data_IF_888494200133
#
_entry.id   IF_888494200133
#
_cell.length_a   1.000
_cell.length_b   1.000
_cell.length_c   1.000
_cell.angle_alpha   90.00
_cell.angle_beta   90.00
_cell.angle_gamma   90.00
#
_symmetry.space_group_name_H-M   'P 1'
#
loop_
_entity.id
_entity.type
_entity.pdbx_description
1 polymer ?
#
# COMPACT_ATOMS: atom_id res chain seq x y z
N UNK A 1 -5.26 -23.39 -7.45
CA UNK A 1 -5.33 -23.55 -5.94
C UNK A 1 -6.05 -22.14 -5.78
N UNK A 2 -6.76 -21.50 -4.65
CA UNK A 2 -7.39 -20.25 -4.68
C UNK A 2 -6.38 -19.53 -3.64
N UNK A 3 -6.60 -18.25 -4.33
CA UNK A 3 -6.03 -16.99 -4.09
C UNK A 3 -5.33 -16.90 -2.58
N UNK A 4 -4.81 -17.28 -2.30
CA UNK A 4 -4.19 -16.81 -0.56
C UNK A 4 -3.86 -15.67 -0.45
N UNK A 5 -4.22 -14.31 -1.05
CA UNK A 5 -4.18 -13.41 -0.43
C UNK A 5 -5.80 -12.59 -0.40
N UNK A 6 -6.62 -12.43 0.49
CA UNK A 6 -7.76 -12.06 0.73
C UNK A 6 -7.97 -11.52 1.78
N UNK A 7 -9.12 -10.79 1.72
CA UNK A 7 -9.54 -9.81 2.82
C UNK A 7 -10.00 -10.50 3.76
N UNK A 8 -9.76 -9.91 5.33
CA UNK A 8 -10.15 -11.08 6.37
C UNK A 8 -10.35 -9.91 7.26
N UNK A 9 -11.46 -10.89 8.73
CA UNK A 9 -12.07 -9.65 9.44
C UNK A 9 -10.79 -9.31 10.65
N UNK A 10 -9.84 -9.56 10.99
CA UNK A 10 -8.71 -9.25 11.74
C UNK A 10 -9.00 -7.62 11.85
N UNK A 11 -8.97 -7.54 13.22
CA UNK A 11 -8.90 -5.74 13.59
C UNK A 11 -7.52 -5.28 12.70
N UNK A 12 -7.88 -3.81 12.18
CA UNK A 12 -6.80 -3.25 11.26
C UNK A 12 -5.77 -2.31 12.41
N UNK A 13 -6.85 -2.02 13.41
CA UNK A 13 -5.99 -1.23 14.56
C UNK A 13 -5.50 -2.18 15.41
N UNK A 14 -5.12 -3.54 15.76
CA UNK A 14 -4.68 -4.28 16.32
C UNK A 14 -3.75 -4.90 15.94
N UNK A 15 -3.40 -4.75 14.56
CA UNK A 15 -2.12 -5.14 13.44
C UNK A 15 -1.37 -3.67 14.03
N UNK A 16 -1.48 -2.65 13.96
CA UNK A 16 -1.29 -0.77 14.23
C UNK A 16 -0.44 -1.28 15.99
N UNK A 17 -1.39 -1.76 16.49
CA UNK A 17 -0.97 -1.59 18.30
C UNK A 17 -0.21 -2.24 18.12
N UNK A 18 0.08 -3.48 17.83
CA UNK A 18 1.51 -4.54 18.27
C UNK A 18 2.50 -3.94 17.66
N UNK A 19 2.34 -3.20 16.75
CA UNK A 19 4.01 -2.28 16.40
C UNK A 19 4.40 -1.64 17.02
N UNK A 20 6.28 -1.59 16.96
CA UNK A 20 6.89 -0.33 17.97
C UNK A 20 5.72 1.08 17.76
N UNK A 21 5.65 1.85 19.05
CA UNK A 21 5.25 2.86 18.98
C UNK A 21 5.12 4.07 17.43
N UNK A 22 6.45 4.31 17.60
CA UNK A 22 6.64 5.08 15.98
C UNK A 22 6.55 4.65 14.95
N UNK A 23 6.66 3.39 14.43
CA UNK A 23 6.02 2.57 13.35
C UNK A 23 4.53 2.33 13.84
N UNK A 24 3.78 2.47 14.15
CA UNK A 24 2.45 2.38 14.90
C UNK A 24 1.59 3.55 14.23
N UNK A 25 2.07 5.02 15.02
CA UNK A 25 2.14 6.30 14.23
C UNK A 25 2.21 6.22 12.58
N UNK A 26 3.50 6.09 12.20
CA UNK A 26 3.48 5.99 10.47
C UNK A 26 2.50 5.02 10.13
N UNK A 27 2.12 3.70 10.20
CA UNK A 27 0.82 3.29 10.22
C UNK A 27 -0.48 3.98 9.89
N UNK A 28 -0.80 4.59 11.16
CA UNK A 28 -2.25 4.81 11.38
C UNK A 28 -1.84 6.26 10.29
N UNK A 29 -1.15 7.04 10.05
CA UNK A 29 -1.18 8.43 9.56
C UNK A 29 -1.51 7.72 8.04
N UNK A 30 -0.49 6.67 7.51
CA UNK A 30 -0.70 6.31 6.22
C UNK A 30 -2.02 5.54 5.61
N UNK A 31 -2.63 4.99 6.76
CA UNK A 31 -4.00 4.64 6.67
C UNK A 31 -4.77 5.47 6.54
N UNK A 32 -4.62 6.53 7.16
CA UNK A 32 -6.04 7.95 6.98
C UNK A 32 -5.52 8.50 5.74
N UNK A 33 -4.13 8.46 5.32
CA UNK A 33 -4.14 9.23 3.74
C UNK A 33 -4.24 8.29 2.81
N UNK A 34 -4.20 6.70 2.52
CA UNK A 34 -4.64 6.31 1.41
C UNK A 34 -6.17 5.99 1.93
N UNK A 35 -6.94 6.02 2.88
CA UNK A 35 -8.44 5.93 3.06
C UNK A 35 -9.04 6.93 2.39
N UNK A 36 -8.26 8.24 2.40
CA UNK A 36 -8.57 9.57 1.83
C UNK A 36 -8.49 9.53 0.24
N UNK A 37 -7.17 8.81 -0.41
CA UNK A 37 -7.13 8.62 -1.42
C UNK A 37 -8.24 7.70 -2.10
N UNK A 38 -8.59 6.47 -1.83
CA UNK A 38 -9.20 5.32 -1.76
C UNK A 38 -10.60 5.76 -1.81
N UNK A 39 -10.92 6.60 -1.02
CA UNK A 39 -12.34 6.55 -0.49
C UNK A 39 -12.84 4.70 -0.11
N UNK A 40 -12.40 4.17 0.43
CA UNK A 40 -12.45 2.71 1.14
C UNK A 40 -11.87 2.44 2.19
N UNK A 41 -12.23 2.38 3.57
CA UNK A 41 -11.40 1.73 4.86
C UNK A 41 -10.16 0.88 4.46
N UNK A 42 -9.63 0.67 5.33
CA UNK A 42 -8.58 -0.42 5.22
C UNK A 42 -8.95 -1.39 5.90
N UNK A 43 -8.75 -2.35 5.31
CA UNK A 43 -8.83 -3.97 5.62
C UNK A 43 -7.57 -4.62 5.72
N UNK A 44 -7.72 -5.84 6.33
CA UNK A 44 -6.27 -6.62 6.31
C UNK A 44 -6.51 -8.12 5.66
N UNK A 45 -5.60 -8.16 4.51
CA UNK A 45 -5.32 -8.71 3.47
C UNK A 45 -4.11 -9.45 3.80
N UNK A 46 -4.24 -11.08 4.55
CA UNK A 46 -3.14 -11.49 5.12
C UNK A 46 -2.61 -10.69 6.29
N UNK A 47 -1.01 -10.36 6.01
CA UNK A 47 0.06 -9.51 6.42
C UNK A 47 -0.01 -7.93 6.17
N UNK A 48 -0.94 -7.68 5.13
CA UNK A 48 -1.15 -6.19 4.49
C UNK A 48 -2.15 -5.67 4.43
N UNK A 49 -2.23 -3.95 4.81
CA UNK A 49 -3.18 -3.37 4.71
C UNK A 49 -3.77 -2.51 3.49
N UNK A 50 -4.96 -3.43 3.31
CA UNK A 50 -4.95 -2.67 1.54
C UNK A 50 -6.78 -2.18 1.70
N UNK A 51 -7.15 -1.59 0.60
CA UNK A 51 -7.98 -0.22 0.27
C UNK A 51 -8.51 -0.82 -1.14
N UNK A 52 -10.10 -0.86 -0.96
CA UNK A 52 -10.76 -1.23 -2.30
C UNK A 52 -10.26 -2.77 -2.88
N UNK A 53 -11.03 -3.07 -3.96
CA UNK A 53 -10.42 -4.05 -4.26
C UNK A 53 -10.72 -4.58 -5.74
N UNK A 54 -9.77 -5.27 -6.32
CA UNK A 54 -9.74 -5.12 -7.96
C UNK A 54 -9.64 -6.57 -8.45
N UNK A 55 -10.10 -7.19 -9.13
CA UNK A 55 -9.88 -8.53 -10.01
C UNK A 55 -8.62 -8.47 -10.73
N UNK A 56 -8.25 -9.23 -10.93
CA UNK A 56 -6.62 -9.40 -11.97
C UNK A 56 -6.92 -10.71 -12.48
N UNK A 57 -6.63 -10.55 -13.92
CA UNK A 57 -6.47 -12.05 -14.74
C UNK A 57 -5.02 -11.58 -15.44
N UNK A 58 -4.55 -13.13 -15.20
CA UNK A 58 -3.25 -12.96 -16.09
C UNK A 58 -2.97 -13.69 -17.25
N UNK A 59 -2.26 -13.78 -17.77
CA UNK A 59 -1.99 -14.33 -19.69
C UNK A 59 -2.33 -15.73 -19.60
N UNK A 60 -1.96 -16.32 -18.72
CA UNK A 60 -2.07 -17.81 -18.06
C UNK A 60 -3.62 -18.21 -18.01
N UNK A 61 -4.40 -17.10 -17.78
CA UNK A 61 -5.51 -17.40 -17.27
C UNK A 61 -6.11 -17.59 -15.96
N UNK A 62 -4.83 -17.61 -15.04
CA UNK A 62 -4.53 -17.51 -13.59
C UNK A 62 -5.44 -15.75 -13.02
N UNK A 63 -6.30 -16.24 -12.31
CA UNK A 63 -7.11 -14.92 -11.70
C UNK A 63 -7.24 -14.92 -10.03
N UNK A 64 -7.61 -13.53 -10.11
CA UNK A 64 -7.67 -13.44 -8.61
C UNK A 64 -7.95 -11.61 -8.03
N UNK A 65 -8.36 -11.59 -6.76
CA UNK A 65 -9.02 -10.25 -6.44
C UNK A 65 -7.57 -10.05 -5.46
N UNK A 66 -7.46 -8.49 -5.35
CA UNK A 66 -6.14 -7.89 -4.45
C UNK A 66 -6.74 -6.38 -4.24
N UNK A 67 -6.16 -6.03 -3.12
CA UNK A 67 -6.74 -4.37 -2.88
C UNK A 67 -6.29 -3.55 -4.21
N UNK A 68 -7.09 -2.44 -4.44
CA UNK A 68 -5.91 -1.02 -4.94
C UNK A 68 -4.58 -0.52 -4.79
N UNK A 69 -4.81 -0.45 -3.73
CA UNK A 69 -4.00 -0.19 -3.02
C UNK A 69 -3.62 -0.35 -1.63
N UNK A 70 -2.10 -0.67 -0.75
CA UNK A 70 -2.09 -1.00 0.02
C UNK A 70 -0.93 -0.45 0.62
N UNK A 71 -0.23 -0.90 1.84
CA UNK A 71 0.92 -1.04 2.49
C UNK A 71 0.87 -1.97 3.74
N UNK A 72 2.79 -2.56 4.00
CA UNK A 72 2.65 -3.62 4.82
C UNK A 72 3.56 -3.18 5.59
N UNK A 73 3.95 -3.00 6.98
CA UNK A 73 4.91 -2.85 8.07
C UNK A 73 5.91 -4.47 7.77
N UNK A 74 7.02 -4.16 7.99
CA UNK A 74 8.03 -4.90 8.24
C UNK A 74 7.89 -5.94 9.41
N UNK A 75 7.78 -6.98 9.40
CA UNK A 75 7.82 -7.85 10.91
C UNK A 75 8.31 -7.55 11.82
N UNK A 76 6.99 -7.68 12.64
CA UNK A 76 7.83 -7.07 13.93
C UNK A 76 7.91 -5.66 14.14
N UNK A 77 7.77 -4.95 13.19
CA UNK A 77 7.73 -3.25 12.76
C UNK A 77 9.18 -2.99 12.54
N UNK A 78 9.80 -4.04 12.26
CA UNK A 78 11.54 -3.82 11.40
C UNK A 78 11.67 -3.68 10.10
N UNK A 79 12.46 -2.92 9.49
CA UNK A 79 12.62 -2.97 8.19
C UNK A 79 11.98 -1.97 7.68
N UNK A 80 11.63 -2.23 6.28
CA UNK A 80 10.61 -1.41 5.36
C UNK A 80 9.54 -1.18 5.35
N UNK A 81 8.47 -0.15 5.53
CA UNK A 81 7.42 0.06 5.41
C UNK A 81 7.06 -0.35 3.33
N UNK A 82 6.84 -1.28 2.63
CA UNK A 82 5.98 -1.69 1.61
C UNK A 82 5.07 -0.90 1.42
N UNK A 83 4.77 -0.31 0.41
CA UNK A 83 3.82 0.85 -0.14
C UNK A 83 3.25 0.15 -1.56
N UNK A 84 2.07 -0.20 -1.86
CA UNK A 84 1.52 -1.47 -2.78
C UNK A 84 1.37 -0.18 -3.45
N UNK A 85 1.93 0.54 -4.32
CA UNK A 85 1.25 1.90 -4.96
C UNK A 85 2.21 1.63 -6.38
N UNK A 86 1.93 0.26 -7.14
CA UNK A 86 2.64 0.42 -8.07
C UNK A 86 1.84 0.56 -9.27
N UNK A 87 2.76 0.40 -10.79
CA UNK A 87 1.96 1.13 -11.68
C UNK A 87 3.19 1.42 -12.92
N UNK A 88 2.01 1.35 -14.07
CA UNK A 88 3.02 2.05 -14.81
C UNK A 88 2.79 3.26 -15.72
N UNK A 89 2.06 3.91 -14.80
CA UNK A 89 1.55 5.03 -15.21
C UNK A 89 2.75 5.75 -15.71
N UNK A 90 2.56 7.17 -16.56
CA UNK A 90 3.47 7.55 -17.28
C UNK A 90 4.27 8.55 -16.18
N UNK A 91 3.36 8.95 -15.17
CA UNK A 91 3.62 10.37 -14.54
C UNK A 91 4.60 9.74 -13.47
N UNK A 92 4.73 8.37 -12.66
CA UNK A 92 5.44 7.32 -11.92
C UNK A 92 6.62 7.98 -11.43
N UNK A 93 7.62 7.80 -12.57
CA UNK A 93 9.01 8.22 -12.40
C UNK A 93 9.04 9.92 -12.15
N UNK A 94 8.46 10.70 -12.50
CA UNK A 94 8.44 12.15 -11.87
C UNK A 94 7.90 12.05 -10.54
N UNK A 95 7.04 11.50 -10.15
CA UNK A 95 6.75 11.35 -9.05
C UNK A 95 7.84 11.14 -7.62
N UNK A 96 8.40 9.51 -8.11
CA UNK A 96 9.24 8.89 -7.39
C UNK A 96 10.80 10.02 -7.08
N UNK A 97 10.85 10.77 -8.19
CA UNK A 97 11.74 11.78 -8.06
C UNK A 97 11.98 12.71 -6.95
N UNK A 98 10.49 12.85 -6.83
CA UNK A 98 9.99 14.08 -5.70
C UNK A 98 9.70 13.69 -4.67
N UNK A 99 9.30 12.40 -4.22
CA UNK A 99 9.38 11.66 -2.87
C UNK A 99 9.62 11.75 -1.67
N UNK A 100 10.92 11.69 -2.24
CA UNK A 100 11.77 11.86 -0.88
C UNK A 100 12.46 10.06 -0.88
N UNK A 101 13.47 10.19 -0.05
CA UNK A 101 14.12 8.83 0.63
C UNK A 101 13.48 7.64 0.07
N UNK A 102 13.76 6.44 -0.40
CA UNK A 102 12.89 5.66 -0.58
C UNK A 102 13.85 4.47 -1.78
N UNK A 103 13.47 3.58 -1.69
CA UNK A 103 13.98 2.59 -2.75
C UNK A 103 12.80 1.58 -3.01
N UNK A 104 13.01 1.35 -4.54
CA UNK A 104 12.22 1.00 -5.50
C UNK A 104 11.95 -0.81 -5.53
N UNK A 105 10.88 -0.97 -5.89
CA UNK A 105 10.99 -2.36 -6.06
C UNK A 105 10.27 -2.93 -7.00
N UNK A 106 9.67 -3.90 -7.79
CA UNK A 106 8.57 -4.44 -8.86
C UNK A 106 7.68 -4.21 -7.96
N UNK A 107 6.54 -3.00 -8.59
CA UNK A 107 5.15 -2.87 -8.08
C UNK A 107 4.87 -2.74 -6.71
N UNK A 108 6.21 -1.84 -6.29
CA UNK A 108 6.41 -1.68 -4.86
C UNK A 108 7.27 -0.33 -4.57
N UNK A 109 7.34 0.16 -3.30
CA UNK A 109 8.18 1.64 -2.86
C UNK A 109 8.28 0.87 -1.38
N UNK A 110 9.50 1.02 -1.20
CA UNK A 110 9.57 0.97 0.21
C UNK A 110 10.42 2.23 1.18
N UNK A 111 9.73 1.99 2.50
CA UNK A 111 10.17 3.52 2.76
C UNK A 111 10.72 2.97 4.17
N UNK A 112 11.49 3.91 4.89
CA UNK A 112 11.82 3.16 6.43
C UNK A 112 10.90 4.21 7.62
N UNK A 113 11.02 5.41 7.14
CA UNK A 113 9.83 6.04 7.66
C UNK A 113 8.51 7.24 7.17
N UNK A 114 7.67 7.39 7.77
CA UNK A 114 6.70 8.12 6.52
C UNK A 114 7.09 9.96 6.80
N UNK A 115 7.84 10.08 7.88
CA UNK A 115 8.63 11.54 7.62
C UNK A 115 10.21 11.61 6.54
N UNK A 116 10.11 10.62 6.04
CA UNK A 116 11.28 10.65 4.74
C UNK A 116 10.57 10.80 3.74
N UNK A 117 9.63 11.18 3.69
CA UNK A 117 8.64 11.46 1.80
C UNK A 117 7.92 12.42 2.67
N UNK A 118 7.66 13.01 1.21
CA UNK A 118 6.52 14.01 1.03
C UNK A 118 5.36 13.40 1.14
N UNK A 119 4.10 13.82 1.95
CA UNK A 119 3.07 12.96 1.72
C UNK A 119 2.02 13.88 0.57
N UNK A 120 2.35 15.06 0.23
CA UNK A 120 1.61 15.36 -0.97
C UNK A 120 1.73 14.51 -2.04
N UNK A 121 3.10 14.49 -2.40
CA UNK A 121 3.82 13.40 -3.66
C UNK A 121 2.63 11.89 -3.79
N UNK A 122 3.21 11.30 -2.38
CA UNK A 122 2.72 10.25 -1.78
C UNK A 122 1.14 9.95 -2.57
N UNK A 123 0.42 10.96 -1.89
CA UNK A 123 -0.70 10.88 -1.90
C UNK A 123 -0.93 11.03 -3.91
N UNK A 124 -0.15 11.54 -4.45
CA UNK A 124 -0.18 11.69 -6.15
C UNK A 124 0.58 10.32 -6.56
N UNK A 125 0.79 9.59 -5.99
CA UNK A 125 1.47 8.33 -5.98
C UNK A 125 -0.03 7.26 -5.75
N UNK A 126 -0.68 7.52 -5.37
CA UNK A 126 -1.94 6.62 -4.64
C UNK A 126 -2.70 7.14 -5.63
N UNK A 127 -3.40 8.59 -6.13
CA UNK A 127 -4.02 8.37 -6.94
C UNK A 127 -3.67 8.09 -8.53
N UNK A 128 -2.25 7.94 -8.68
CA UNK A 128 -1.88 7.46 -10.37
C UNK A 128 -2.04 5.70 -10.02
N UNK A 129 -1.92 5.47 -8.74
CA UNK A 129 -2.24 3.38 -9.09
C UNK A 129 -3.46 3.00 -9.13
N UNK A 130 -4.42 4.07 -8.29
CA UNK A 130 -6.01 3.73 -8.40
C UNK A 130 -6.22 4.40 -9.64
N UNK A 131 -5.64 4.74 -10.42
CA UNK A 131 -6.27 5.59 -11.89
C UNK A 131 -6.51 4.21 -12.80
N UNK A 132 -5.04 3.51 -12.49
CA UNK A 132 -4.40 2.35 -13.42
C UNK A 132 -5.58 1.70 -12.85
N UNK A 133 -5.87 0.85 -11.42
CA UNK A 133 -6.54 -0.30 -10.79
C UNK A 133 -7.62 0.08 -11.36
N UNK A 134 -8.54 1.61 -11.68
CA UNK A 134 -9.68 1.59 -11.90
C UNK A 134 -9.94 1.58 -13.27
N UNK A 135 -9.12 1.34 -14.06
CA UNK A 135 -9.08 1.56 -15.77
C UNK A 135 -9.58 0.45 -16.24
#
# INVERSE_FOLDING_TARGET
MANKTVPTAVDVEAYFTVQPEARAADCRALATLMQRASGHPPVMWGRMVGFGQRHYVYDSGREGDIFEIGFASGAGGKGDISLYVGGSEPDRAALLARLGKHREGKGCVYIKRLSDVDSAVLADLCAAALREARS
#
